data_IF_723277755579
#
_entry.id   IF_723277755579
#
_cell.length_a   1.000
_cell.length_b   1.000
_cell.length_c   1.000
_cell.angle_alpha   90.00
_cell.angle_beta   90.00
_cell.angle_gamma   90.00
#
_symmetry.space_group_name_H-M   'P 1'
#
loop_
_entity.id
_entity.type
_entity.pdbx_description
1 polymer ?
#
# COMPACT_ATOMS: atom_id res chain seq x y z
N UNK A 1 11.86 -1.71 -17.20
CA UNK A 1 12.36 -3.15 -16.81
C UNK A 1 11.91 -3.96 -18.08
N UNK A 2 10.73 -4.00 -18.78
CA UNK A 2 10.53 -4.99 -20.23
C UNK A 2 11.34 -4.36 -21.07
N UNK A 3 11.20 -3.20 -21.31
CA UNK A 3 12.23 -2.73 -22.16
C UNK A 3 13.66 -3.49 -22.41
N UNK A 4 13.87 -3.22 -21.39
CA UNK A 4 15.29 -3.62 -21.01
C UNK A 4 15.55 -5.36 -20.53
N UNK A 5 14.63 -5.82 -20.53
CA UNK A 5 14.97 -7.50 -20.34
C UNK A 5 15.17 -7.75 -19.08
N UNK A 6 15.05 -6.47 -18.18
CA UNK A 6 16.22 -6.96 -16.55
C UNK A 6 14.71 -7.21 -15.92
N UNK A 7 15.10 -8.33 -14.99
CA UNK A 7 14.36 -8.66 -13.65
C UNK A 7 14.51 -7.90 -12.60
N UNK A 8 13.54 -8.10 -11.77
CA UNK A 8 13.74 -7.39 -10.45
C UNK A 8 14.79 -7.76 -9.72
N UNK A 9 15.61 -8.95 -9.40
CA UNK A 9 16.81 -9.46 -8.75
C UNK A 9 18.18 -9.00 -9.67
N UNK A 10 17.83 -8.23 -11.18
CA UNK A 10 19.08 -7.87 -11.31
C UNK A 10 19.02 -6.45 -11.48
N UNK A 11 18.24 -5.87 -10.34
CA UNK A 11 18.02 -4.24 -10.30
C UNK A 11 19.42 -4.24 -9.20
N UNK A 12 20.18 -3.44 -9.18
CA UNK A 12 21.18 -2.57 -7.94
C UNK A 12 21.36 -1.33 -7.82
N UNK A 13 21.79 -0.76 -6.89
CA UNK A 13 21.89 0.37 -6.34
C UNK A 13 22.13 1.65 -7.60
N UNK A 14 22.82 1.33 -8.11
CA UNK A 14 23.35 2.17 -9.49
C UNK A 14 22.97 2.46 -10.72
N UNK A 15 22.08 1.05 -10.86
CA UNK A 15 20.49 1.47 -11.84
C UNK A 15 19.62 2.37 -11.61
N UNK A 16 18.82 1.94 -9.98
CA UNK A 16 18.28 2.49 -9.49
C UNK A 16 18.06 4.31 -9.86
N UNK A 17 19.30 4.49 -9.26
CA UNK A 17 19.91 6.14 -9.43
C UNK A 17 19.70 6.11 -10.28
N UNK A 18 20.81 5.74 -11.47
CA UNK A 18 20.60 6.11 -13.41
C UNK A 18 18.99 6.40 -13.55
N UNK A 19 18.56 5.07 -13.71
CA UNK A 19 16.89 5.14 -13.72
C UNK A 19 16.21 6.42 -13.14
N UNK A 20 15.65 6.77 -11.70
CA UNK A 20 15.21 7.39 -11.61
C UNK A 20 15.72 8.80 -11.78
N UNK A 21 16.96 9.00 -11.87
CA UNK A 21 17.69 10.58 -11.77
C UNK A 21 16.91 10.35 -13.90
N UNK A 22 17.17 9.89 -14.31
CA UNK A 22 16.51 9.89 -15.94
C UNK A 22 15.13 10.32 -15.76
N UNK A 23 14.58 9.05 -15.52
CA UNK A 23 12.61 9.44 -14.95
C UNK A 23 12.29 10.93 -15.06
N UNK A 24 13.20 11.21 -13.44
CA UNK A 24 12.52 12.50 -13.50
C UNK A 24 12.75 13.61 -13.79
N UNK A 25 13.84 13.40 -14.56
CA UNK A 25 14.55 14.46 -15.58
C UNK A 25 13.63 14.67 -17.25
N UNK A 26 13.04 13.27 -16.92
CA UNK A 26 11.90 13.59 -18.77
C UNK A 26 10.48 14.01 -18.10
N UNK A 27 10.57 13.69 -16.66
CA UNK A 27 9.24 14.45 -16.32
C UNK A 27 9.27 15.54 -16.81
N UNK A 28 10.29 16.55 -15.46
CA UNK A 28 10.50 17.84 -15.39
C UNK A 28 10.74 18.58 -16.65
N UNK A 29 10.84 17.77 -17.91
CA UNK A 29 11.54 18.77 -19.31
C UNK A 29 9.74 18.89 -19.97
N UNK A 30 8.88 17.86 -19.60
CA UNK A 30 7.44 17.39 -20.12
C UNK A 30 6.64 18.48 -19.41
N UNK A 31 6.74 18.01 -18.36
CA UNK A 31 6.04 19.45 -17.43
C UNK A 31 6.79 20.58 -17.01
N UNK A 32 6.94 21.66 -17.81
CA UNK A 32 8.12 22.92 -17.55
C UNK A 32 7.48 23.78 -16.99
N UNK A 33 7.52 23.22 -15.22
CA UNK A 33 6.87 24.15 -14.11
C UNK A 33 7.29 25.05 -13.58
N UNK A 34 6.76 25.42 -12.33
CA UNK A 34 7.45 25.87 -11.56
C UNK A 34 8.87 25.89 -10.81
N UNK A 35 9.28 24.39 -10.71
CA UNK A 35 10.13 23.39 -10.47
C UNK A 35 11.48 23.77 -10.76
N UNK A 36 11.20 24.67 -11.69
CA UNK A 36 12.72 25.16 -12.40
C UNK A 36 12.56 26.63 -12.57
N UNK A 37 11.70 27.67 -11.90
CA UNK A 37 11.50 28.74 -11.43
C UNK A 37 12.48 29.22 -10.69
N UNK A 38 13.05 28.63 -9.49
CA UNK A 38 14.62 29.19 -8.52
C UNK A 38 15.30 28.27 -7.99
N UNK A 39 16.61 28.52 -7.66
CA UNK A 39 17.18 27.79 -6.49
C UNK A 39 16.61 27.21 -5.58
N UNK A 40 15.78 27.81 -4.93
CA UNK A 40 14.84 26.93 -4.05
C UNK A 40 14.59 25.67 -4.27
N UNK A 41 13.54 25.87 -5.93
CA UNK A 41 12.88 24.93 -6.57
C UNK A 41 14.11 23.51 -7.39
N UNK A 42 15.45 24.22 -7.62
CA UNK A 42 16.63 23.26 -7.67
C UNK A 42 16.71 22.51 -7.06
N UNK A 43 16.61 23.33 -5.24
CA UNK A 43 16.45 21.75 -4.04
C UNK A 43 15.67 21.29 -4.24
N UNK A 44 14.42 21.95 -3.99
CA UNK A 44 13.09 20.84 -4.01
C UNK A 44 13.79 19.29 -5.10
N UNK A 45 13.70 19.51 -6.23
CA UNK A 45 13.85 18.27 -7.17
C UNK A 45 14.86 17.78 -6.80
N UNK A 46 16.13 17.87 -6.47
CA UNK A 46 17.03 17.38 -5.63
C UNK A 46 16.58 16.40 -4.95
N UNK A 47 15.91 17.02 -3.39
CA UNK A 47 15.24 16.23 -2.84
C UNK A 47 14.22 15.14 -3.08
N UNK A 48 13.77 15.64 -4.14
CA UNK A 48 12.52 14.58 -4.87
C UNK A 48 13.36 13.47 -5.78
N UNK A 49 14.28 14.17 -6.33
CA UNK A 49 15.25 12.79 -6.98
C UNK A 49 15.86 11.67 -5.73
N UNK A 50 16.21 12.06 -4.66
CA UNK A 50 17.00 11.42 -3.48
C UNK A 50 15.51 10.63 -3.17
N UNK A 51 14.54 10.93 -2.70
CA UNK A 51 13.61 10.65 -2.35
C UNK A 51 12.73 9.56 -3.16
N UNK A 52 12.57 10.17 -4.35
CA UNK A 52 12.11 8.59 -5.41
C UNK A 52 13.34 7.54 -5.29
N UNK A 53 14.65 7.66 -5.21
CA UNK A 53 15.54 6.73 -5.47
C UNK A 53 15.67 5.90 -4.20
N UNK A 54 15.30 6.54 -3.36
CA UNK A 54 15.67 5.63 -1.60
C UNK A 54 13.93 4.69 -1.93
N UNK A 55 13.32 5.11 -2.51
CA UNK A 55 11.73 4.31 -2.84
C UNK A 55 11.49 3.17 -3.60
N UNK A 56 12.10 4.17 -4.86
CA UNK A 56 12.98 1.89 -5.90
C UNK A 56 13.93 1.42 -5.21
N UNK A 57 14.76 2.34 -4.36
CA UNK A 57 15.62 0.96 -4.19
C UNK A 57 15.00 0.02 -2.55
N UNK A 58 13.92 0.63 -1.95
CA UNK A 58 13.18 -0.32 -1.09
C UNK A 58 12.18 -0.57 -1.41
N UNK A 59 11.56 -0.91 -2.99
CA UNK A 59 10.78 -1.17 -3.30
C UNK A 59 11.24 -2.19 -4.03
N UNK A 60 12.49 -2.29 -4.57
CA UNK A 60 13.56 -3.60 -5.35
C UNK A 60 13.73 -4.48 -3.68
N UNK A 61 14.20 -4.03 -3.20
CA UNK A 61 14.21 -4.98 -1.52
C UNK A 61 13.16 -5.60 -1.25
N UNK A 62 12.21 -5.21 -1.03
CA UNK A 62 10.99 -5.48 -0.35
C UNK A 62 10.35 -6.80 -1.93
N UNK A 63 10.17 -6.87 -2.72
CA UNK A 63 9.98 -7.47 -3.93
C UNK A 63 10.88 -8.68 -3.75
N UNK A 64 12.20 -8.61 -3.57
CA UNK A 64 13.45 -9.28 -3.92
C UNK A 64 13.24 -10.11 -2.38
N UNK A 65 12.60 -9.36 -1.42
CA UNK A 65 12.82 -10.59 -0.51
C UNK A 65 11.77 -11.46 -0.06
N UNK A 66 11.01 -11.64 -0.79
CA UNK A 66 9.61 -12.97 -1.22
C UNK A 66 9.15 -13.16 -2.57
N UNK A 67 8.13 -14.09 -2.65
CA UNK A 67 7.66 -14.28 -3.70
C UNK A 67 6.29 -14.02 -4.60
N UNK A 68 5.95 -13.00 -4.08
CA UNK A 68 4.64 -12.32 -4.41
C UNK A 68 5.89 -11.35 -5.78
N UNK A 69 5.11 -11.12 -6.86
CA UNK A 69 5.46 -10.19 -7.72
C UNK A 69 4.42 -9.14 -7.93
N UNK A 70 4.47 -8.03 -8.64
CA UNK A 70 3.87 -7.19 -9.18
C UNK A 70 3.27 -7.53 -10.22
N UNK A 71 2.14 -8.06 -10.53
CA UNK A 71 1.35 -8.21 -11.50
C UNK A 71 0.35 -7.12 -12.16
N UNK A 72 -0.27 -6.11 -11.20
CA UNK A 72 -0.59 -5.27 -12.12
C UNK A 72 -0.42 -3.61 -11.15
N UNK A 73 -0.71 -2.43 -12.02
CA UNK A 73 -0.32 -1.23 -11.09
C UNK A 73 -1.34 -0.43 -11.95
N UNK A 74 -2.12 0.50 -11.37
CA UNK A 74 -2.94 1.40 -11.72
C UNK A 74 -4.21 0.61 -12.09
N UNK A 75 -4.49 -0.32 -11.85
CA UNK A 75 -5.80 -1.36 -11.47
C UNK A 75 -6.98 -0.55 -11.48
N UNK A 76 -8.15 -0.43 -12.71
CA UNK A 76 -8.87 0.23 -12.83
C UNK A 76 -10.12 -0.66 -12.01
N UNK A 77 -11.00 0.07 -11.56
CA UNK A 77 -12.41 -1.08 -11.00
C UNK A 77 -13.63 0.16 -11.47
N UNK A 78 -14.19 -0.51 -12.43
CA UNK A 78 -15.29 -0.04 -13.13
C UNK A 78 -15.90 -0.61 -14.25
N UNK A 79 -17.19 -0.29 -14.49
CA UNK A 79 -17.59 -1.47 -15.43
C UNK A 79 -16.79 -0.87 -17.22
N UNK A 80 -16.55 -2.50 -17.34
CA UNK A 80 -15.56 -2.12 -18.82
C UNK A 80 -13.88 -1.67 -18.15
N UNK A 81 -13.81 -1.74 -17.13
CA UNK A 81 -12.31 -1.52 -16.51
C UNK A 81 -11.43 -3.27 -16.48
N UNK A 82 -10.52 -2.96 -15.50
CA UNK A 82 -9.77 -4.17 -15.32
C UNK A 82 -11.01 -5.30 -13.84
N UNK A 83 -11.41 -4.73 -13.28
CA UNK A 83 -12.44 -5.28 -12.52
C UNK A 83 -13.70 -4.23 -12.54
N UNK A 84 -14.75 -4.96 -12.77
CA UNK A 84 -16.27 -4.13 -12.11
C UNK A 84 -16.03 -3.53 -11.15
N UNK A 85 -16.88 -2.26 -11.43
CA UNK A 85 -17.45 -1.92 -10.25
C UNK A 85 -18.16 -2.23 -8.27
N UNK A 86 -18.03 -1.24 -7.78
CA UNK A 86 -18.54 -2.23 -6.29
C UNK A 86 -19.93 -1.78 -6.61
N UNK A 87 -21.28 -2.44 -6.64
CA UNK A 87 -22.19 -2.44 -6.73
C UNK A 87 -22.99 -2.09 -5.07
N UNK A 88 -23.57 -0.93 -4.98
CA UNK A 88 -24.03 -1.32 -3.51
C UNK A 88 -25.72 -0.79 -3.65
N UNK A 89 -26.33 -1.61 -3.15
CA UNK A 89 -27.78 -1.49 -3.22
C UNK A 89 -28.60 -0.87 -2.14
N UNK A 90 -29.28 0.40 -1.95
CA UNK A 90 -29.41 1.04 -0.89
C UNK A 90 -31.04 0.52 -0.11
N UNK A 91 -31.08 0.83 1.03
CA UNK A 91 -32.76 0.77 1.10
C UNK A 91 -34.05 1.34 0.34
N UNK A 92 -33.62 2.56 0.24
CA UNK A 92 -34.67 3.36 -1.21
C UNK A 92 -34.53 2.45 -2.24
N UNK A 93 -33.85 1.68 -2.71
CA UNK A 93 -34.21 1.02 -4.18
C UNK A 93 -33.12 1.37 -5.30
N UNK A 94 -32.14 2.94 -4.62
CA UNK A 94 -30.92 3.27 -5.59
C UNK A 94 -30.42 2.46 -5.44
N UNK A 95 -29.30 2.04 -6.86
CA UNK A 95 -27.54 1.46 -6.57
C UNK A 95 -26.66 2.26 -6.55
N UNK A 96 -25.63 2.18 -6.04
CA UNK A 96 -24.46 3.29 -5.66
C UNK A 96 -23.81 2.51 -6.58
N UNK A 97 -23.19 3.34 -7.21
CA UNK A 97 -21.66 2.80 -8.14
C UNK A 97 -20.41 3.36 -7.46
N UNK A 98 -19.44 2.49 -6.65
CA UNK A 98 -17.99 2.90 -6.40
C UNK A 98 -17.19 2.80 -7.33
N UNK A 99 -16.50 3.56 -8.55
CA UNK A 99 -15.27 3.32 -9.21
C UNK A 99 -14.05 4.02 -8.94
N UNK A 100 -12.81 3.40 -9.58
CA UNK A 100 -11.55 3.72 -8.65
C UNK A 100 -10.08 3.22 -9.01
N UNK A 101 -9.61 3.58 -8.63
CA UNK A 101 -8.10 2.70 -8.95
C UNK A 101 -7.25 2.30 -7.58
N UNK A 102 -6.61 1.13 -8.38
CA UNK A 102 -5.71 0.31 -7.13
C UNK A 102 -4.51 0.79 -7.68
N UNK A 103 -3.65 1.28 -6.59
CA UNK A 103 -2.21 2.20 -7.14
C UNK A 103 -1.12 0.76 -7.39
N UNK A 104 -1.18 -0.53 -6.64
CA UNK A 104 -0.36 -1.65 -6.89
C UNK A 104 -1.21 -3.03 -6.18
N UNK A 105 -1.02 -4.17 -7.12
CA UNK A 105 -1.53 -5.47 -6.84
C UNK A 105 -0.69 -6.13 -6.99
N UNK A 106 -0.04 -6.64 -5.58
CA UNK A 106 1.04 -8.15 -5.84
C UNK A 106 0.03 -9.46 -5.87
N UNK A 107 0.78 -10.36 -6.37
CA UNK A 107 0.12 -11.94 -6.72
C UNK A 107 0.90 -12.63 -6.18
N UNK A 108 0.55 -13.88 -5.95
CA UNK A 108 1.29 -15.42 -5.54
C UNK A 108 0.33 -16.60 -5.70
N UNK A 109 0.82 -17.21 -6.89
CA UNK A 109 -0.41 -18.30 -7.17
C UNK A 109 0.21 -19.49 -6.78
N UNK A 110 -0.47 -20.04 -5.94
CA UNK A 110 0.31 -21.08 -5.07
C UNK A 110 -1.14 -22.39 -5.27
N UNK A 111 -1.13 -23.78 -5.53
CA UNK A 111 -1.58 -25.05 -5.61
C UNK A 111 -3.47 -24.24 -6.42
N UNK A 112 -3.23 -23.40 -7.42
CA UNK A 112 -4.50 -22.97 -7.90
C UNK A 112 -5.13 -22.38 -7.26
N UNK A 113 -4.74 -21.42 -6.12
CA UNK A 113 -5.39 -20.37 -5.54
C UNK A 113 -3.86 -19.15 -5.68
N UNK A 114 -4.93 -17.77 -5.80
CA UNK A 114 -4.12 -16.56 -5.68
C UNK A 114 -4.28 -15.71 -4.88
N UNK A 115 -2.97 -15.47 -4.14
CA UNK A 115 -2.84 -14.73 -2.95
C UNK A 115 -2.36 -13.36 -3.35
N UNK A 116 -3.30 -12.65 -2.81
CA UNK A 116 -2.88 -10.91 -3.17
C UNK A 116 -2.78 -10.28 -2.21
N UNK A 117 -2.13 -8.99 -2.59
CA UNK A 117 -1.70 -8.00 -1.15
C UNK A 117 -2.43 -6.61 -2.89
N UNK A 118 -3.23 -5.89 -2.01
CA UNK A 118 -3.22 -4.84 -2.34
C UNK A 118 -2.52 -3.64 -1.46
N UNK A 119 -1.53 -2.83 -2.54
CA UNK A 119 -0.10 -1.90 -2.17
C UNK A 119 -0.60 -0.24 -2.37
N UNK A 120 -0.91 0.72 -1.82
CA UNK A 120 -1.04 2.24 -1.95
C UNK A 120 0.03 2.73 -1.26
N UNK A 121 0.38 3.88 -2.21
CA UNK A 121 2.00 4.72 -2.26
C UNK A 121 1.73 6.07 -1.05
N UNK A 122 1.98 6.19 -0.05
CA UNK A 122 1.58 7.22 0.74
C UNK A 122 3.11 7.82 1.20
N UNK A 123 3.25 9.04 1.15
CA UNK A 123 3.82 10.30 1.55
C UNK A 123 3.91 9.89 2.51
N UNK A 124 5.13 9.93 3.07
CA UNK A 124 5.21 10.40 4.67
C UNK A 124 5.20 9.37 5.65
N UNK A 125 4.64 9.22 6.78
CA UNK A 125 4.38 8.54 8.31
C UNK A 125 2.86 7.96 8.11
N UNK A 126 2.41 8.10 7.39
CA UNK A 126 0.61 7.44 6.89
C UNK A 126 0.93 6.15 7.78
N UNK A 127 -0.02 5.35 8.89
CA UNK A 127 -0.25 4.79 10.06
C UNK A 127 -1.54 3.99 9.52
N UNK A 128 -1.82 2.82 9.62
CA UNK A 128 -2.43 1.94 9.42
C UNK A 128 -3.58 2.18 10.78
N UNK A 129 -4.50 2.20 10.74
CA UNK A 129 -5.59 2.05 11.99
C UNK A 129 -6.61 1.88 11.77
N UNK A 130 -7.22 0.56 12.67
CA UNK A 130 -8.21 -0.28 12.52
C UNK A 130 -9.31 1.03 13.12
N UNK A 131 -8.97 1.55 14.20
CA UNK A 131 -10.01 2.99 14.65
C UNK A 131 -10.42 3.97 13.88
N UNK A 132 -9.41 4.47 12.47
CA UNK A 132 -9.64 5.08 11.12
C UNK A 132 -10.63 4.27 10.44
N UNK A 133 -10.68 3.06 10.22
CA UNK A 133 -11.42 2.27 9.56
C UNK A 133 -12.75 1.98 9.93
N UNK A 134 -12.93 1.66 11.26
CA UNK A 134 -13.96 1.78 12.44
C UNK A 134 -15.14 2.72 12.20
N UNK A 135 -14.23 4.29 11.88
CA UNK A 135 -14.96 5.69 12.27
C UNK A 135 -14.87 6.01 10.70
N UNK A 136 -14.88 5.05 9.81
CA UNK A 136 -14.91 5.30 8.36
C UNK A 136 -14.28 6.38 7.47
N UNK A 137 -13.18 6.50 8.17
CA UNK A 137 -12.06 7.96 8.17
C UNK A 137 -10.98 7.39 6.87
N UNK A 138 -10.51 5.93 6.98
CA UNK A 138 -9.23 5.22 5.89
C UNK A 138 -10.28 4.17 5.61
N UNK A 139 -10.77 4.07 4.54
CA UNK A 139 -11.82 2.89 4.06
C UNK A 139 -11.12 2.46 3.00
N UNK A 140 -10.23 3.14 1.62
CA UNK A 140 -9.53 3.21 0.77
C UNK A 140 -9.08 1.91 0.12
N UNK A 141 -7.93 1.24 1.26
CA UNK A 141 -7.31 -0.20 1.60
C UNK A 141 -8.50 -1.47 1.06
N UNK A 142 -9.55 -1.76 1.88
CA UNK A 142 -10.45 -2.59 2.41
C UNK A 142 -11.45 -2.25 1.20
N UNK A 143 -11.58 -0.97 0.40
CA UNK A 143 -12.73 -1.04 -0.41
C UNK A 143 -11.90 -1.60 -2.02
N UNK A 144 -10.51 -1.25 -1.94
CA UNK A 144 -10.03 -1.89 -3.04
C UNK A 144 -9.50 -3.42 -3.30
N UNK A 145 -9.18 -4.18 -1.80
CA UNK A 145 -9.36 -5.75 -1.61
C UNK A 145 -10.95 -6.18 -2.22
N UNK A 146 -11.60 -5.74 -1.91
CA UNK A 146 -13.15 -5.83 -1.97
C UNK A 146 -13.71 -5.74 -3.46
N UNK A 147 -12.88 -5.04 -4.23
CA UNK A 147 -13.40 -5.00 -5.73
C UNK A 147 -12.47 -6.31 -6.53
N UNK A 148 -11.62 -6.77 -5.79
CA UNK A 148 -11.00 -8.10 -5.99
C UNK A 148 -11.94 -8.92 -5.81
N UNK A 149 -11.83 -9.03 -4.60
CA UNK A 149 -13.03 -10.46 -4.33
C UNK A 149 -13.94 -10.43 -4.65
N UNK A 150 -14.86 -9.20 -4.96
CA UNK A 150 -16.24 -9.50 -5.49
C UNK A 150 -15.71 -9.72 -6.96
N UNK A 151 -14.92 -9.64 -7.85
CA UNK A 151 -14.83 -10.04 -9.16
C UNK A 151 -14.34 -11.95 -9.15
N UNK A 152 -13.61 -11.69 -8.18
CA UNK A 152 -12.95 -13.60 -7.97
C UNK A 152 -14.64 -14.09 -7.79
N UNK A 153 -15.50 -13.86 -6.97
CA UNK A 153 -16.61 -14.39 -6.67
C UNK A 153 -17.32 -14.27 -7.72
N UNK A 154 -17.38 -13.09 -8.73
CA UNK A 154 -18.57 -13.57 -9.74
C UNK A 154 -17.92 -14.42 -10.99
N UNK A 155 -16.31 -14.69 -11.29
CA UNK A 155 -15.45 -15.23 -12.19
C UNK A 155 -15.97 -16.45 -11.70
N UNK A 156 -15.63 -17.21 -10.15
CA UNK A 156 -15.06 -18.38 -9.73
C UNK A 156 -13.90 -18.66 -9.56
N UNK A 157 -13.01 -17.50 -9.46
CA UNK A 157 -11.76 -17.60 -9.08
C UNK A 157 -11.26 -17.61 -7.90
N UNK A 158 -10.12 -17.94 -7.60
CA UNK A 158 -10.14 -17.99 -6.11
C UNK A 158 -9.06 -17.27 -5.83
N UNK A 159 -9.36 -15.98 -5.68
CA UNK A 159 -8.40 -15.02 -4.51
C UNK A 159 -8.47 -14.97 -3.15
N UNK A 160 -7.51 -15.15 -2.64
CA UNK A 160 -7.32 -14.79 -0.89
C UNK A 160 -6.65 -13.41 -0.42
N UNK A 161 -7.21 -13.25 0.19
CA UNK A 161 -6.69 -11.53 0.64
C UNK A 161 -5.58 -12.03 1.83
N UNK A 162 -4.31 -12.03 0.70
CA UNK A 162 -2.52 -12.25 1.62
C UNK A 162 -2.64 -10.89 2.55
N UNK A 163 -3.36 -9.33 2.40
CA UNK A 163 -2.84 -8.13 2.90
C UNK A 163 -3.30 -6.96 2.09
N UNK A 164 -3.51 -6.06 3.25
CA UNK A 164 -3.35 -4.72 2.58
C UNK A 164 -2.25 -3.80 3.07
N UNK A 165 -1.55 -3.13 2.48
CA UNK A 165 0.03 -2.58 3.04
C UNK A 165 -0.50 -0.41 2.15
N UNK A 166 0.26 0.10 3.46
CA UNK A 166 0.70 1.29 2.69
C UNK A 166 2.51 1.18 2.25
N UNK A 167 3.01 1.60 1.20
CA UNK A 167 4.24 1.92 0.79
C UNK A 167 4.40 3.17 1.22
N UNK A 168 6.08 3.41 1.78
CA UNK A 168 6.50 4.97 2.21
C UNK A 168 7.00 5.32 1.24
N UNK A 169 6.69 6.23 0.73
CA UNK A 169 7.65 7.42 -0.11
C UNK A 169 8.40 8.15 0.62
N UNK A 170 9.36 7.94 1.44
CA UNK A 170 10.19 8.78 2.49
C UNK A 170 11.54 9.25 2.07
N UNK A 171 12.19 10.28 2.57
CA UNK A 171 13.59 9.94 2.56
C UNK A 171 13.49 10.57 4.08
N UNK A 172 13.89 9.38 4.96
CA UNK A 172 14.09 9.27 6.76
C UNK A 172 15.54 10.26 6.75
N UNK A 173 15.58 10.69 7.59
CA UNK A 173 16.44 11.05 8.91
C UNK A 173 17.21 10.13 9.80
N UNK A 174 17.86 9.10 9.43
CA UNK A 174 18.43 8.18 10.67
C UNK A 174 19.33 8.86 11.99
N UNK A 175 18.39 8.71 13.00
CA UNK A 175 19.17 9.49 14.17
C UNK A 175 20.30 8.31 14.83
N UNK A 176 21.48 8.84 15.00
CA UNK A 176 22.33 7.83 15.30
C UNK A 176 23.11 8.53 16.70
N UNK A 177 23.50 7.46 18.07
CA UNK A 177 24.72 7.84 19.20
C UNK A 177 26.27 8.05 18.46
N UNK A 178 26.44 7.32 17.72
CA UNK A 178 27.81 7.16 17.11
C UNK A 178 27.53 7.31 15.84
N UNK A 179 28.88 6.64 14.56
CA UNK A 179 29.05 6.70 13.55
C UNK A 179 28.19 5.29 13.11
N UNK A 180 27.89 5.02 12.22
CA UNK A 180 26.96 4.13 11.61
C UNK A 180 27.66 3.07 10.50
N UNK A 181 27.96 2.24 10.17
CA UNK A 181 28.76 1.56 8.85
C UNK A 181 27.46 1.39 7.60
N UNK A 182 27.93 1.29 6.44
CA UNK A 182 26.53 1.81 5.21
C UNK A 182 25.65 0.75 5.58
N UNK A 183 25.96 -0.21 6.15
CA UNK A 183 25.28 -1.69 6.42
C UNK A 183 23.85 -1.72 7.54
N UNK A 184 24.50 -0.85 8.44
CA UNK A 184 23.77 -0.39 10.11
C UNK A 184 22.81 0.89 8.94
N UNK A 185 23.45 2.04 8.44
CA UNK A 185 22.29 2.68 7.86
C UNK A 185 21.55 2.22 6.37
N UNK A 186 21.88 1.30 6.22
CA UNK A 186 20.93 0.76 5.28
C UNK A 186 19.60 -0.11 6.06
N UNK A 187 20.10 -1.13 7.18
CA UNK A 187 19.29 -1.44 8.02
C UNK A 187 18.33 -0.69 8.61
N UNK A 188 18.79 0.85 9.47
CA UNK A 188 17.71 1.60 9.45
C UNK A 188 17.02 2.73 9.21
N UNK A 189 17.03 2.88 7.52
CA UNK A 189 16.21 3.21 6.76
C UNK A 189 15.43 1.96 6.57
N UNK A 190 15.42 0.31 6.04
CA UNK A 190 14.21 -0.19 5.63
C UNK A 190 13.65 -0.48 6.60
N UNK A 191 14.16 -0.14 7.80
CA UNK A 191 13.72 -0.50 9.13
C UNK A 191 12.15 0.61 9.20
N UNK A 192 12.73 2.14 8.86
CA UNK A 192 11.87 3.18 8.76
C UNK A 192 10.49 2.77 7.66
N UNK A 193 10.99 2.68 6.65
CA UNK A 193 10.48 2.85 4.71
C UNK A 193 9.49 1.04 4.75
N UNK A 194 9.72 0.37 5.88
CA UNK A 194 9.22 -0.99 6.18
C UNK A 194 7.62 -0.43 5.65
N UNK A 195 6.53 -1.33 5.05
CA UNK A 195 5.60 -1.08 4.50
C UNK A 195 4.88 -1.19 6.09
N UNK A 196 3.49 -0.27 5.86
CA UNK A 196 2.68 -0.57 7.23
C UNK A 196 0.96 -0.87 6.85
N UNK A 197 0.42 -1.48 7.86
CA UNK A 197 -0.77 -2.49 6.81
C UNK A 197 -1.22 -3.57 7.90
N UNK A 198 -1.99 -4.67 6.95
CA UNK A 198 -2.94 -5.12 8.04
C UNK A 198 -2.95 -6.71 7.12
N UNK A 199 -2.04 -7.91 7.14
CA UNK A 199 -1.35 -9.23 6.45
C UNK A 199 -2.49 -10.25 7.23
N UNK A 200 -2.98 -11.13 6.17
CA UNK A 200 -3.40 -12.35 6.31
C UNK A 200 -2.45 -13.24 7.60
N UNK A 201 -3.24 -13.60 8.92
CA UNK A 201 -2.43 -14.37 9.99
C UNK A 201 -2.18 -15.95 9.27
N UNK A 202 -1.59 -15.97 8.44
CA UNK A 202 -0.93 -17.65 7.80
C UNK A 202 0.40 -17.10 7.48
N UNK A 203 1.30 -18.14 7.71
CA UNK A 203 2.75 -18.22 7.84
C UNK A 203 2.82 -18.13 6.59
N UNK A 204 2.57 -19.22 5.62
CA UNK A 204 2.75 -19.28 4.15
C UNK A 204 2.66 -18.10 3.60
N UNK A 205 1.67 -17.08 3.38
CA UNK A 205 1.43 -15.61 3.06
C UNK A 205 2.76 -14.81 4.01
N UNK A 206 2.60 -14.83 5.22
CA UNK A 206 4.08 -13.76 5.99
C UNK A 206 5.76 -14.39 4.95
N UNK A 207 5.69 -15.88 5.01
CA UNK A 207 6.98 -16.40 4.24
C UNK A 207 6.96 -15.88 2.74
N UNK A 208 5.79 -15.73 2.10
CA UNK A 208 5.44 -15.58 0.64
C UNK A 208 5.82 -13.95 0.26
N UNK A 209 5.56 -12.97 1.91
CA UNK A 209 6.07 -11.58 1.21
C UNK A 209 7.80 -11.02 1.85
N UNK A 210 8.14 -12.12 2.28
CA UNK A 210 9.29 -12.38 3.37
C UNK A 210 9.97 -13.62 3.67
N UNK A 211 10.94 -14.41 2.85
CA UNK A 211 11.49 -15.90 2.76
C UNK A 211 11.96 -15.62 4.41
N UNK A 212 13.10 -14.98 4.01
CA UNK A 212 14.27 -14.84 5.10
C UNK A 212 13.42 -14.14 6.46
N UNK A 213 12.68 -13.84 6.42
CA UNK A 213 12.07 -13.55 7.83
C UNK A 213 12.73 -13.57 9.30
N UNK A 214 13.36 -13.04 9.81
CA UNK A 214 14.03 -13.51 11.46
C UNK A 214 12.78 -12.99 12.15
N UNK A 215 13.79 -12.76 13.29
CA UNK A 215 12.19 -12.54 14.35
C UNK A 215 11.44 -11.18 14.38
N UNK A 216 12.21 -10.03 13.39
CA UNK A 216 10.86 -8.91 12.65
C UNK A 216 11.41 -9.23 11.52
N UNK A 217 10.50 -9.00 10.86
CA UNK A 217 10.89 -8.71 8.69
C UNK A 217 11.14 -6.97 9.06
N UNK A 218 11.44 -6.71 7.68
CA UNK A 218 12.02 -5.38 7.22
C UNK A 218 11.16 -4.84 6.27
N UNK A 219 10.53 -6.02 5.82
CA UNK A 219 9.06 -5.69 4.74
C UNK A 219 8.05 -5.47 5.43
N UNK A 220 7.61 -6.39 6.29
CA UNK A 220 5.93 -6.30 6.67
C UNK A 220 5.69 -6.12 7.95
N UNK A 221 4.86 -5.31 8.35
CA UNK A 221 4.60 -5.41 9.71
C UNK A 221 4.17 -6.25 10.76
N UNK A 222 5.32 -7.42 10.80
CA UNK A 222 4.69 -9.21 11.29
C UNK A 222 6.54 -9.48 11.76
N UNK A 223 6.19 -9.28 13.21
CA UNK A 223 7.42 -10.62 14.07
C UNK A 223 7.11 -11.83 14.25
N UNK A 224 7.96 -12.82 14.32
CA UNK A 224 8.19 -14.01 14.67
C UNK A 224 8.38 -14.36 16.23
N UNK A 225 7.76 -15.17 16.55
CA UNK A 225 8.41 -16.31 17.63
C UNK A 225 9.86 -17.30 17.60
N UNK A 226 9.81 -17.43 18.89
CA UNK A 226 11.28 -18.30 18.33
C UNK A 226 11.18 -19.89 17.90
N UNK A 227 9.57 -19.93 18.02
CA UNK A 227 9.29 -21.20 17.91
C UNK A 227 8.86 -21.01 16.62
N UNK A 228 8.59 -20.14 15.65
CA UNK A 228 7.85 -19.89 14.65
C UNK A 228 6.64 -19.14 14.57
N UNK A 229 5.93 -19.19 15.37
CA UNK A 229 4.69 -18.56 15.71
C UNK A 229 4.65 -17.21 15.01
N UNK A 230 3.27 -16.72 15.03
CA UNK A 230 3.09 -14.98 14.66
C UNK A 230 3.37 -14.27 16.10
N UNK A 231 4.06 -13.40 15.82
CA UNK A 231 3.88 -12.51 17.32
C UNK A 231 2.83 -12.07 17.67
N UNK A 232 2.18 -11.89 18.62
CA UNK A 232 1.18 -10.91 18.89
C UNK A 232 1.00 -9.18 18.72
N UNK A 233 2.68 -8.99 18.74
CA UNK A 233 2.56 -7.50 17.90
C UNK A 233 2.68 -7.32 16.88
N UNK A 234 2.36 -8.18 15.89
CA UNK A 234 2.41 -8.13 14.24
C UNK A 234 0.67 -7.67 14.09
N UNK A 235 1.07 -6.87 13.26
CA UNK A 235 -0.54 -6.37 12.48
C UNK A 235 -0.95 -7.06 11.61
N UNK A 236 -1.44 -8.21 11.95
CA UNK A 236 -2.24 -9.12 11.48
C UNK A 236 -3.65 -9.70 11.36
N UNK A 237 -4.54 -10.43 10.78
CA UNK A 237 -5.87 -10.76 11.00
C UNK A 237 -6.16 -12.05 10.16
N UNK A 238 -7.11 -12.49 10.72
CA UNK A 238 -7.59 -14.08 10.17
C UNK A 238 -8.50 -13.68 9.14
N UNK A 239 -9.02 -14.30 8.37
CA UNK A 239 -9.72 -14.50 7.61
C UNK A 239 -11.38 -13.71 7.55
N UNK A 240 -11.71 -14.95 8.54
CA UNK A 240 -13.29 -14.08 9.24
C UNK A 240 -12.96 -12.68 9.42
N UNK A 241 -11.86 -11.94 10.32
CA UNK A 241 -11.52 -10.95 10.56
C UNK A 241 -11.52 -9.83 9.48
N UNK A 242 -10.96 -9.94 8.30
CA UNK A 242 -10.99 -9.71 7.08
C UNK A 242 -12.20 -9.40 6.78
N UNK A 243 -12.93 -10.48 6.78
CA UNK A 243 -14.66 -10.52 6.50
C UNK A 243 -15.16 -9.50 6.80
N UNK A 244 -14.83 -9.54 8.43
CA UNK A 244 -15.55 -8.21 9.20
C UNK A 244 -15.31 -6.84 8.96
N UNK A 245 -14.34 -6.87 8.52
CA UNK A 245 -13.56 -5.47 8.09
C UNK A 245 -14.17 -5.05 7.11
N UNK A 246 -14.08 -6.22 5.82
CA UNK A 246 -14.62 -5.42 4.74
C UNK A 246 -16.32 -5.21 5.03
N UNK A 247 -17.32 -5.89 5.65
CA UNK A 247 -18.68 -5.85 6.02
C UNK A 247 -18.72 -4.45 6.48
N UNK A 248 -18.00 -4.27 7.65
CA UNK A 248 -18.13 -3.25 8.12
C UNK A 248 -18.04 -1.65 7.34
N UNK A 249 -16.68 -2.03 6.33
CA UNK A 249 -16.65 -0.82 5.57
C UNK A 249 -18.10 -0.76 4.39
N UNK A 250 -18.55 -2.13 4.20
CA UNK A 250 -19.58 -1.78 2.86
C UNK A 250 -20.95 -1.34 4.19
N UNK A 251 -20.90 -1.44 5.34
CA UNK A 251 -22.01 -0.81 5.68
C UNK A 251 -21.62 0.83 6.11
N UNK A 252 -20.75 1.20 6.27
CA UNK A 252 -20.15 2.76 6.42
C UNK A 252 -20.34 3.21 4.67
N UNK A 253 -20.11 2.68 3.75
CA UNK A 253 -20.56 3.34 2.46
C UNK A 253 -22.04 3.41 2.55
N UNK A 254 -22.49 2.26 3.08
CA UNK A 254 -24.20 2.45 2.91
C UNK A 254 -24.76 3.36 3.62
N UNK A 255 -24.38 3.84 5.04
CA UNK A 255 -24.64 4.60 5.21
C UNK A 255 -24.37 6.22 5.05
N UNK A 256 -22.79 6.59 4.71
CA UNK A 256 -22.60 7.89 4.04
C UNK A 256 -23.59 8.48 2.87
N UNK A 257 -23.52 6.96 1.60
CA UNK A 257 -24.16 7.34 0.84
C UNK A 257 -25.88 7.86 0.60
N UNK A 258 -26.24 7.32 1.77
CA UNK A 258 -27.58 6.95 2.43
C UNK A 258 -27.89 8.54 2.57
N UNK A 259 -26.74 8.97 3.64
CA UNK A 259 -26.86 10.46 4.13
C UNK A 259 -26.84 11.70 3.18
N UNK A 260 -25.86 11.15 2.22
CA UNK A 260 -26.04 12.40 0.89
C UNK A 260 -27.18 12.14 -0.12
N UNK A 261 -28.08 11.81 -0.16
CA UNK A 261 -28.98 11.23 -0.68
C UNK A 261 -30.27 11.78 0.13
N UNK A 262 -29.85 11.55 1.12
CA UNK A 262 -31.23 12.51 2.16
C UNK A 262 -30.81 14.01 1.97
N UNK A 263 -29.74 14.34 1.88
CA UNK A 263 -29.49 15.91 2.24
C UNK A 263 -28.68 16.57 3.73
N UNK A 264 -28.02 15.00 3.73
CA UNK A 264 -27.60 15.56 5.56
C UNK A 264 -26.51 16.33 5.03
N UNK A 265 -26.65 17.79 5.44
CA UNK A 265 -25.70 18.53 5.67
C UNK A 265 -24.82 19.25 6.74
N UNK A 266 -25.07 18.60 8.08
CA UNK A 266 -24.53 18.75 9.10
C UNK A 266 -23.22 18.86 9.47
N UNK A 267 -22.46 19.92 9.88
CA UNK A 267 -21.49 19.61 10.16
C UNK A 267 -21.33 19.03 11.42
N UNK A 268 -19.90 18.00 11.33
CA UNK A 268 -19.98 17.15 12.20
C UNK A 268 -18.29 16.79 12.16
N UNK A 269 -17.17 17.96 12.59
CA UNK A 269 -15.72 17.86 12.35
C UNK A 269 -15.31 16.61 13.35
N UNK A 270 -14.55 15.90 13.27
CA UNK A 270 -13.41 14.63 13.91
C UNK A 270 -12.63 15.24 14.76
N UNK A 271 -11.93 15.10 15.92
CA UNK A 271 -11.27 14.62 16.37
C UNK A 271 -10.28 13.45 16.92
N UNK A 272 -9.09 13.39 16.40
CA UNK A 272 -8.35 12.22 17.01
C UNK A 272 -7.43 12.76 17.33
N UNK A 273 -7.42 12.57 18.98
CA UNK A 273 -6.06 12.74 20.00
C UNK A 273 -5.92 14.40 19.50
N UNK A 274 -4.68 14.82 18.96
CA UNK A 274 -4.16 16.13 18.83
C UNK A 274 -4.86 16.67 17.32
N UNK A 275 -4.91 15.79 16.38
CA UNK A 275 -5.58 15.91 14.79
C UNK A 275 -7.18 16.15 14.67
N UNK A 276 -7.32 17.35 14.07
CA UNK A 276 -8.68 17.31 14.02
C UNK A 276 -8.67 17.85 12.15
N UNK A 277 -9.73 17.23 11.71
CA UNK A 277 -10.82 17.42 10.00
C UNK A 277 -9.90 19.01 9.66
N UNK A 278 -10.64 20.02 10.74
CA UNK A 278 -10.36 21.21 9.93
C UNK A 278 -9.09 22.20 10.21
N UNK A 279 -7.97 21.26 10.03
CA UNK A 279 -6.68 22.06 10.47
C UNK A 279 -6.02 21.98 8.81
#
# INVERSE_FOLDING_TARGET
MEKEKIQWKDIDKDWCKKKTLLIVDDLLLKNPSILKSSKRYDYVVKKLKRMVTKAVMVMVYQINSGTFRPNSHEVVFKDGGDYPSIKINLKSGQQIELTGRIDRMDELTDEGEILFRIIDYKSGNKKFSLSDIYNGIEMQLLVYMDAVIEYAEKTGKKYIPGGILYFRVDDPIIKSRGELSEEEIKTEVLKKLKMDGLILSDIKVIKGMDENIGKTSFVIPVSLNTDGSISKSSSTASEEEFGLLRKHVRNKIMEFCSDMLDGVITIRPYKKGKELSCK
#
